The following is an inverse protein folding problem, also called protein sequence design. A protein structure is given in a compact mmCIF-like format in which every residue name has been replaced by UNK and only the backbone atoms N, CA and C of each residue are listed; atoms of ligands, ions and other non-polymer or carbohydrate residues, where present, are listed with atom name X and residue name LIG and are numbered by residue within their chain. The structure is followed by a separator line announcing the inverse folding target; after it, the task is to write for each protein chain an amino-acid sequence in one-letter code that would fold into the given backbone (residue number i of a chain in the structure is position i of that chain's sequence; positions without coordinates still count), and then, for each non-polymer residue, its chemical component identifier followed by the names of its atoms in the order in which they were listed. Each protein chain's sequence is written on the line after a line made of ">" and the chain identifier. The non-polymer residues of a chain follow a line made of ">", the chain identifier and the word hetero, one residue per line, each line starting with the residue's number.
data_IF_819055046733
#
_entry.id   IF_819055046733
#
_cell.length_a   1.000
_cell.length_b   1.000
_cell.length_c   1.000
_cell.angle_alpha   90.00
_cell.angle_beta   90.00
_cell.angle_gamma   90.00
#
_symmetry.space_group_name_H-M   'P 1'
#
loop_
_entity.id
_entity.type
_entity.pdbx_description
1 polymer ?
#
# COMPACT_ATOMS: atom_id res chain seq x y z
N UNK A 1 -17.80 4.29 -0.26
CA UNK A 1 -16.82 3.89 -0.80
C UNK A 1 -16.64 2.64 0.11
N UNK A 2 -16.71 1.25 -0.44
CA UNK A 2 -15.68 -0.13 0.31
C UNK A 2 -14.49 -0.24 -0.85
N UNK A 3 -13.95 -1.40 0.40
CA UNK A 3 -13.37 -2.28 -0.08
C UNK A 3 -13.47 -3.31 -0.90
N UNK A 4 -12.89 -3.55 -2.25
CA UNK A 4 -13.27 -4.65 -3.14
C UNK A 4 -11.62 -5.38 -3.45
N UNK A 5 -11.62 -6.91 -4.18
CA UNK A 5 -10.65 -7.20 -4.76
C UNK A 5 -11.25 -6.83 -5.92
N UNK A 6 -10.00 -7.07 -6.67
CA UNK A 6 -9.74 -6.33 -7.94
C UNK A 6 -10.21 -7.56 -8.99
N UNK A 7 -11.17 -7.76 -9.72
CA UNK A 7 -11.62 -8.51 -10.94
C UNK A 7 -11.81 -8.14 -12.05
N UNK A 8 -11.81 -8.75 -13.03
CA UNK A 8 -11.49 -8.51 -14.41
C UNK A 8 -12.93 -7.28 -15.45
N UNK A 9 -13.93 -6.97 -14.51
CA UNK A 9 -15.20 -6.19 -14.68
C UNK A 9 -14.29 -4.63 -14.60
N UNK A 10 -13.46 -4.95 -13.50
CA UNK A 10 -13.01 -3.24 -12.81
C UNK A 10 -11.34 -3.06 -13.29
N UNK A 11 -11.48 -3.86 -14.27
CA UNK A 11 -9.63 -3.70 -14.77
C UNK A 11 -9.86 -2.30 -15.78
N UNK A 12 -10.99 -2.23 -16.85
CA UNK A 12 -10.70 -0.71 -17.36
C UNK A 12 -10.69 0.41 -16.60
N UNK A 13 -11.08 0.82 -15.21
CA UNK A 13 -11.18 1.71 -14.37
C UNK A 13 -9.87 1.59 -13.94
N UNK A 14 -9.36 0.50 -13.63
CA UNK A 14 -8.03 0.13 -12.86
C UNK A 14 -7.12 1.17 -13.55
N UNK A 15 -6.98 -0.01 -14.67
CA UNK A 15 -5.78 1.45 -15.91
C UNK A 15 -6.31 2.48 -15.78
N UNK A 16 -7.54 2.99 -15.84
CA UNK A 16 -7.23 4.52 -15.56
C UNK A 16 -6.87 5.13 -14.69
N UNK A 17 -7.43 4.64 -13.42
CA UNK A 17 -6.92 5.21 -12.34
C UNK A 17 -5.54 5.31 -11.95
N UNK A 18 -4.75 3.99 -12.59
CA UNK A 18 -3.15 4.00 -12.50
C UNK A 18 -2.78 5.41 -13.29
N UNK A 19 -3.31 5.37 -14.49
CA UNK A 19 -2.87 6.49 -15.53
C UNK A 19 -2.93 7.75 -15.06
N UNK A 20 -4.23 8.30 -14.10
CA UNK A 20 -3.93 9.68 -13.29
C UNK A 20 -2.89 9.95 -12.39
N UNK A 21 -3.17 8.76 -11.66
CA UNK A 21 -1.80 8.67 -10.65
C UNK A 21 -0.40 9.35 -10.73
N UNK A 22 -0.16 7.98 -12.05
CA UNK A 22 1.11 8.29 -12.51
C UNK A 22 1.59 9.92 -13.19
N UNK A 23 0.34 11.00 -13.39
CA UNK A 23 0.63 12.24 -13.40
C UNK A 23 0.81 12.74 -12.41
N UNK A 24 0.78 12.64 -11.38
CA UNK A 24 1.11 12.93 -9.79
C UNK A 24 2.16 12.75 -9.59
N UNK A 25 3.03 13.93 -9.69
CA UNK A 25 4.63 14.06 -9.09
C UNK A 25 4.60 14.09 -7.81
N UNK A 26 3.87 13.84 -6.73
CA UNK A 26 3.85 13.67 -5.27
C UNK A 26 3.83 12.16 -5.33
N UNK A 27 3.47 11.31 -6.50
CA UNK A 27 3.32 9.65 -6.07
C UNK A 27 3.93 9.10 -7.30
N UNK A 28 5.30 9.61 -7.98
CA UNK A 28 5.97 9.44 -8.44
C UNK A 28 7.01 7.53 -8.00
N UNK A 29 6.92 8.16 -6.65
CA UNK A 29 8.14 6.95 -5.91
C UNK A 29 7.55 5.27 -5.89
N UNK A 30 6.20 5.23 -6.81
CA UNK A 30 5.19 4.56 -6.59
C UNK A 30 5.55 3.53 -7.92
N UNK A 31 5.83 1.75 -8.20
CA UNK A 31 6.38 1.41 -9.77
C UNK A 31 5.04 1.56 -10.26
N UNK A 32 4.34 2.29 -10.50
CA UNK A 32 3.08 2.62 -11.13
C UNK A 32 3.35 2.07 -12.62
N UNK A 33 4.41 2.31 -13.44
CA UNK A 33 4.40 1.89 -14.84
C UNK A 33 4.63 0.43 -14.65
N UNK A 34 5.23 -0.35 -13.75
CA UNK A 34 5.40 -1.59 -13.68
C UNK A 34 3.80 -2.33 -13.60
N UNK A 35 3.25 -1.71 -12.61
CA UNK A 35 1.95 -2.49 -11.80
C UNK A 35 1.15 -1.83 -13.06
N UNK A 36 1.35 -0.97 -14.21
CA UNK A 36 0.37 -0.95 -15.28
C UNK A 36 0.92 -2.11 -16.79
N UNK A 37 1.82 -2.26 -16.97
CA UNK A 37 2.83 -3.08 -17.58
C UNK A 37 1.98 -4.62 -17.31
N UNK A 38 2.36 -4.88 -15.99
CA UNK A 38 2.20 -5.84 -15.94
C UNK A 38 0.53 -6.20 -15.78
N UNK A 39 -0.66 -5.36 -15.82
CA UNK A 39 -1.92 -5.30 -15.73
C UNK A 39 -2.44 -5.28 -16.77
N UNK A 40 -1.59 -5.00 -18.10
CA UNK A 40 -1.73 -5.07 -19.32
C UNK A 40 -1.40 -6.06 -19.83
N UNK A 41 -0.04 -6.59 -19.49
CA UNK A 41 0.41 -7.76 -20.12
C UNK A 41 -0.46 -9.15 -20.28
N UNK A 42 -0.38 -9.16 -18.53
CA UNK A 42 -1.52 -10.74 -18.37
C UNK A 42 -2.79 -10.01 -17.09
N UNK A 43 -3.71 -9.56 -17.17
CA UNK A 43 -4.47 -9.28 -16.70
C UNK A 43 -5.26 -10.27 -15.76
N UNK A 44 -5.40 -11.53 -15.82
CA UNK A 44 -6.02 -12.80 -15.01
C UNK A 44 -4.50 -13.15 -14.18
N UNK A 45 -3.04 -13.22 -14.20
CA UNK A 45 -2.05 -13.51 -13.22
C UNK A 45 -1.92 -12.43 -12.42
N UNK A 46 -2.35 -11.15 -13.00
CA UNK A 46 -2.39 -9.64 -12.34
C UNK A 46 -3.19 -9.81 -11.54
N UNK A 47 -4.43 -9.60 -11.43
CA UNK A 47 -5.64 -10.11 -10.36
C UNK A 47 -5.43 -11.35 -9.50
N UNK A 48 -5.23 -12.09 -10.22
CA UNK A 48 -4.76 -13.42 -9.49
C UNK A 48 -3.64 -13.28 -8.10
N UNK A 49 -2.52 -12.58 -8.66
CA UNK A 49 -1.62 -12.30 -7.54
C UNK A 49 -1.63 -10.69 -6.71
N UNK A 50 -2.90 -10.23 -6.93
CA UNK A 50 -3.02 -9.07 -6.01
C UNK A 50 -2.99 -9.63 -4.31
N UNK A 51 -3.87 -11.25 -3.90
CA UNK A 51 -3.44 -11.40 -2.44
C UNK A 51 -2.50 -12.23 -2.88
N UNK A 52 -1.75 -12.71 -2.07
CA UNK A 52 -0.98 -13.71 -2.07
C UNK A 52 -0.58 -13.59 -0.31
N UNK A 53 -1.64 -14.51 0.37
CA UNK A 53 -1.33 -14.55 1.78
C UNK A 53 -0.33 -15.45 2.23
N UNK A 54 0.16 -16.00 1.25
CA UNK A 54 1.51 -17.53 1.56
C UNK A 54 3.00 -16.94 1.45
N UNK A 55 2.97 -15.42 0.14
CA UNK A 55 4.59 -15.15 0.10
C UNK A 55 4.70 -16.10 -0.89
N UNK A 56 4.14 -16.88 -1.89
CA UNK A 56 4.19 -17.87 -2.97
C UNK A 56 5.27 -17.07 -4.65
N UNK A 57 4.55 -16.04 -4.61
CA UNK A 57 4.65 -14.94 -5.53
C UNK A 57 5.84 -14.27 -5.86
N UNK A 58 6.60 -14.39 -6.80
CA UNK A 58 7.79 -14.21 -7.38
C UNK A 58 8.75 -13.28 -6.48
N UNK A 59 10.35 -13.20 -6.51
CA UNK A 59 10.77 -12.43 -5.53
C UNK A 59 10.98 -10.89 -5.95
N UNK A 60 11.22 -10.13 -4.98
CA UNK A 60 10.99 -8.91 -5.70
C UNK A 60 12.39 -8.01 -5.54
N UNK A 61 12.72 -7.26 -7.24
CA UNK A 61 13.40 -6.99 -7.43
C UNK A 61 13.46 -5.40 -6.63
N UNK A 62 14.82 -5.55 -5.83
CA UNK A 62 15.05 -4.11 -5.45
C UNK A 62 15.60 -3.12 -6.18
N UNK A 63 16.40 -1.60 -5.86
CA UNK A 63 16.44 -0.66 -6.75
C UNK A 63 18.12 -0.88 -7.17
N UNK A 64 18.74 -1.58 -6.16
CA UNK A 64 20.31 -1.68 -5.94
C UNK A 64 20.41 -2.97 -6.93
N UNK A 65 19.27 -4.00 -7.71
CA UNK A 65 19.15 -4.97 -8.05
C UNK A 65 19.33 -6.33 -7.56
N UNK A 66 18.92 -6.12 -6.11
CA UNK A 66 19.15 -7.29 -5.00
C UNK A 66 17.62 -7.84 -4.91
N UNK A 67 17.60 -9.43 -4.71
CA UNK A 67 16.09 -9.81 -5.19
C UNK A 67 15.60 -9.70 -3.08
N UNK A 68 14.40 -9.55 -3.23
CA UNK A 68 14.05 -9.99 -1.47
C UNK A 68 12.40 -10.88 -1.50
N UNK A 69 12.88 -11.90 -0.69
CA UNK A 69 11.69 -13.06 -0.63
C UNK A 69 10.46 -12.04 -0.69
N UNK A 70 9.15 -12.49 -1.81
CA UNK A 70 7.71 -11.78 -1.43
C UNK A 70 7.56 -11.84 0.18
N UNK A 71 6.86 -11.01 0.93
CA UNK A 71 5.93 -11.19 1.60
C UNK A 71 4.38 -11.63 1.58
N UNK A 72 4.27 -12.08 2.48
CA UNK A 72 2.76 -12.53 2.56
C UNK A 72 1.67 -11.26 2.48
N UNK A 73 1.15 -10.82 1.75
CA UNK A 73 0.40 -9.49 1.34
C UNK A 73 -0.91 -9.76 0.65
N UNK A 74 -2.15 -8.71 1.13
CA UNK A 74 -3.31 -8.37 0.78
C UNK A 74 -3.31 -7.55 0.16
N UNK A 75 -4.27 -7.16 -1.22
CA UNK A 75 -4.55 -5.83 -1.84
C UNK A 75 -6.40 -5.59 -1.63
N UNK A 76 -6.42 -4.39 -1.59
CA UNK A 76 -7.79 -3.56 -1.97
C UNK A 76 -7.73 -2.68 -2.62
N UNK A 77 -8.95 -2.52 -3.31
CA UNK A 77 -9.29 -1.05 -4.10
C UNK A 77 -10.19 -0.63 -3.37
N UNK A 78 -10.06 0.61 -3.41
CA UNK A 78 -11.42 1.53 -2.75
C UNK A 78 -12.11 1.91 -4.34
N UNK A 79 -13.51 1.45 -3.91
CA UNK A 79 -14.97 1.39 -4.61
C UNK A 79 -15.96 2.72 -4.13
N UNK A 80 -16.44 3.19 -5.07
CA UNK A 80 -17.66 4.02 -4.96
C UNK A 80 -18.02 4.03 -6.11
N UNK A 81 -18.29 2.80 -7.22
CA UNK A 81 -18.60 3.40 -8.37
C UNK A 81 -17.64 3.45 -9.76
N UNK A 82 -16.54 3.63 -9.10
CA UNK A 82 -15.21 3.60 -9.85
C UNK A 82 -14.33 3.18 -9.16
N UNK A 83 -12.91 2.97 -9.50
CA UNK A 83 -11.84 2.89 -9.02
C UNK A 83 -11.14 4.39 -8.26
N UNK A 84 -10.98 4.16 -6.65
CA UNK A 84 -10.39 5.85 -6.15
C UNK A 84 -9.22 5.98 -5.91
N UNK A 85 -8.65 4.53 -5.30
CA UNK A 85 -7.60 4.08 -4.90
C UNK A 85 -6.97 2.53 -4.74
N UNK A 86 -5.92 2.62 -4.26
CA UNK A 86 -5.52 1.54 -3.75
C UNK A 86 -4.73 1.26 -2.42
N UNK A 87 -4.94 -0.04 -1.24
CA UNK A 87 -4.80 -0.20 -0.29
C UNK A 87 -4.32 -1.35 -0.22
N UNK A 88 -2.44 -1.80 0.32
CA UNK A 88 -2.21 -3.01 0.19
C UNK A 88 -1.61 -3.40 1.77
N UNK A 89 -1.83 -4.72 2.30
CA UNK A 89 -1.14 -4.72 3.59
C UNK A 89 0.17 -6.13 3.14
N UNK A 90 1.06 -5.89 4.10
CA UNK A 90 2.10 -7.07 4.45
C UNK A 90 2.04 -7.26 5.65
N UNK A 91 3.01 -8.45 6.05
CA UNK A 91 3.29 -9.19 7.17
C UNK A 91 4.66 -10.19 6.71
N UNK A 92 5.06 -10.23 8.08
CA UNK A 92 5.91 -11.44 8.01
C UNK A 92 5.27 -12.15 9.27
N UNK A 93 5.23 -13.76 8.88
CA UNK A 93 4.44 -14.51 9.36
C UNK A 93 5.10 -14.90 11.08
N UNK A 94 4.49 -14.99 11.93
CA UNK A 94 4.89 -15.26 13.38
C UNK A 94 5.74 -13.89 14.27
N UNK A 95 5.63 -12.49 13.89
CA UNK A 95 6.29 -11.81 14.12
C UNK A 95 5.57 -10.20 14.18
N UNK A 96 5.87 -9.34 14.80
CA UNK A 96 5.24 -8.06 14.04
C UNK A 96 6.64 -6.92 13.56
N UNK A 97 7.38 -7.88 13.45
CA UNK A 97 8.97 -6.65 13.02
C UNK A 97 8.57 -6.81 11.26
N UNK A 98 8.96 -6.44 10.32
CA UNK A 98 9.21 -6.37 8.86
C UNK A 98 10.96 -6.20 8.84
N UNK A 99 11.20 -7.00 7.73
CA UNK A 99 12.78 -6.93 7.15
C UNK A 99 13.07 -5.45 6.86
N UNK A 100 14.50 -5.11 7.46
CA UNK A 100 14.64 -3.69 7.05
C UNK A 100 14.32 -3.72 5.38
N UNK A 101 14.07 -4.72 4.73
CA UNK A 101 13.80 -3.40 3.00
C UNK A 101 12.12 -3.77 2.71
N UNK A 102 11.41 -3.25 3.98
CA UNK A 102 10.22 -3.18 4.11
C UNK A 102 10.15 -1.96 4.69
N UNK A 103 9.43 -0.67 3.66
CA UNK A 103 9.21 0.57 4.80
C UNK A 103 7.74 0.49 5.65
N UNK A 104 6.97 -0.54 5.99
CA UNK A 104 5.71 -0.66 6.52
C UNK A 104 4.45 -1.89 6.42
N UNK A 105 3.82 -2.06 6.97
CA UNK A 105 2.58 -2.85 7.28
C UNK A 105 1.67 -2.44 6.09
N UNK A 106 1.37 -1.09 5.74
CA UNK A 106 0.41 -0.45 5.52
C UNK A 106 0.77 0.63 4.10
N UNK A 107 0.56 -0.14 2.85
CA UNK A 107 0.66 1.34 2.00
C UNK A 107 -0.51 1.43 1.05
N UNK A 108 -0.88 2.98 1.05
CA UNK A 108 -1.81 3.17 -0.09
C UNK A 108 -1.83 4.52 -0.87
N UNK A 109 -2.86 4.90 -1.63
CA UNK A 109 -2.89 5.88 -2.44
C UNK A 109 -4.23 6.17 -2.92
N UNK A 110 -4.66 7.44 -3.20
CA UNK A 110 -5.98 7.59 -3.48
C UNK A 110 -5.78 8.58 -5.31
N UNK A 111 -6.74 8.42 -5.67
CA UNK A 111 -6.90 9.38 -7.01
C UNK A 111 -6.51 10.77 -6.32
N UNK A 112 -6.40 11.72 -7.03
CA UNK A 112 -5.87 13.59 -6.58
C UNK A 112 -7.49 14.08 -6.69
N UNK A 113 -8.42 13.24 -7.34
CA UNK A 113 -9.77 13.99 -7.33
C UNK A 113 -10.88 13.66 -6.34
N UNK A 114 -10.11 12.32 -5.62
CA UNK A 114 -11.26 11.66 -4.62
C UNK A 114 -10.13 12.20 -3.11
N UNK A 115 -9.36 12.99 -2.97
CA UNK A 115 -8.48 13.20 -2.06
C UNK A 115 -9.19 14.36 -1.21
N UNK A 116 -9.38 14.33 0.42
CA UNK A 116 -9.73 15.20 0.97
C UNK A 116 -11.57 14.68 0.89
N UNK A 117 -11.86 13.66 0.63
CA UNK A 117 -13.40 12.92 0.90
C UNK A 117 -13.01 12.05 2.26
N UNK A 118 -12.09 11.45 2.89
CA UNK A 118 -12.22 10.87 3.97
C UNK A 118 -11.90 9.35 3.19
N UNK A 119 -11.98 8.93 2.06
CA UNK A 119 -11.70 7.56 1.77
C UNK A 119 -10.51 7.40 2.03
N UNK A 120 -9.25 7.61 2.09
CA UNK A 120 -8.14 6.90 2.60
C UNK A 120 -8.88 6.83 4.59
N UNK A 121 -8.90 7.49 4.80
CA UNK A 121 -9.23 7.25 6.36
C UNK A 121 -10.11 5.88 6.71
N UNK A 122 -10.84 5.61 5.80
CA UNK A 122 -11.88 4.56 5.61
C UNK A 122 -11.13 3.26 5.49
N UNK A 123 -10.80 3.30 4.32
CA UNK A 123 -9.84 2.43 3.28
C UNK A 123 -8.98 1.72 4.57
N UNK A 124 -8.16 2.32 5.53
CA UNK A 124 -7.15 2.05 6.55
C UNK A 124 -7.89 1.48 7.78
N UNK A 125 -9.83 2.43 8.12
CA UNK A 125 -10.34 0.99 9.07
C UNK A 125 -11.16 0.18 8.48
N UNK A 126 -11.58 -0.09 7.56
CA UNK A 126 -11.73 -1.06 6.85
C UNK A 126 -10.60 -2.21 6.88
N UNK A 127 -9.33 -1.76 6.23
CA UNK A 127 -7.97 -2.87 6.43
C UNK A 127 -7.59 -3.29 7.07
N UNK A 128 -7.81 -2.71 8.73
CA UNK A 128 -7.63 -3.13 9.89
C UNK A 128 -8.26 -4.05 10.35
N UNK A 129 -9.64 -4.11 9.71
CA UNK A 129 -11.11 -5.06 10.23
C UNK A 129 -9.69 -6.59 9.99
N UNK A 130 -9.50 -6.33 8.21
CA UNK A 130 -9.01 -7.67 7.96
C UNK A 130 -7.59 -8.34 8.70
N UNK A 131 -6.53 -7.03 8.85
CA UNK A 131 -5.39 -7.36 9.49
C UNK A 131 -5.50 -8.13 10.85
N UNK A 132 -6.60 -7.23 11.62
CA UNK A 132 -6.40 -8.34 12.90
C UNK A 132 -6.72 -9.98 12.78
N UNK A 133 -6.88 -10.09 11.70
CA UNK A 133 -7.57 -12.16 11.32
C UNK A 133 -5.85 -12.76 11.62
N UNK A 134 -4.67 -11.51 11.40
CA UNK A 134 -3.01 -12.17 11.28
C UNK A 134 -2.63 -12.21 12.66
N UNK A 135 -3.49 -11.81 13.36
CA UNK A 135 -2.78 -11.80 15.04
C UNK A 135 -1.65 -11.08 15.34
N UNK A 136 -1.68 -9.92 14.49
CA UNK A 136 -0.13 -8.90 15.08
C UNK A 136 -0.42 -8.07 16.26
N UNK A 137 0.39 -7.35 17.09
CA UNK A 137 -0.03 -6.91 18.29
C UNK A 137 -0.37 -5.47 17.55
N UNK A 138 0.10 -5.29 16.46
CA UNK A 138 -0.02 -3.67 15.95
C UNK A 138 0.79 -3.48 14.42
N UNK A 139 0.50 -2.60 13.67
CA UNK A 139 0.97 -2.69 12.45
C UNK A 139 1.75 -0.94 12.32
N UNK A 140 2.66 -1.09 11.44
CA UNK A 140 3.26 0.38 11.20
C UNK A 140 3.15 0.33 9.95
N UNK A 141 2.96 2.01 9.43
CA UNK A 141 3.25 2.35 8.51
C UNK A 141 3.91 4.14 8.45
N UNK A 142 4.74 4.29 7.22
CA UNK A 142 5.49 5.34 6.89
C UNK A 142 5.07 5.93 6.40
N UNK A 143 5.35 8.07 6.39
CA UNK A 143 5.24 8.60 5.55
C UNK A 143 6.38 9.84 5.84
N UNK A 144 5.95 10.56 4.66
CA UNK A 144 6.70 12.15 4.61
C UNK A 144 6.87 12.76 5.56
N UNK A 145 7.39 13.69 6.34
CA UNK A 145 7.25 14.54 7.34
C UNK A 145 6.51 15.74 6.85
N UNK A 146 6.22 15.81 5.40
CA UNK A 146 5.52 17.06 4.90
C UNK A 146 3.86 16.58 4.70
N UNK A 147 3.34 15.16 4.31
CA UNK A 147 2.77 14.43 4.01
C UNK A 147 1.59 14.54 5.27
N UNK A 148 1.15 15.81 5.32
CA UNK A 148 0.21 16.31 6.58
C UNK A 148 -1.61 15.73 6.39
N UNK A 149 -1.55 15.01 5.25
CA UNK A 149 -2.75 14.47 4.92
C UNK A 149 -2.73 12.87 5.33
N UNK A 150 -1.23 12.28 5.03
CA UNK A 150 -1.36 10.52 5.27
C UNK A 150 -1.55 10.59 6.64
N UNK A 151 -0.59 11.71 7.67
CA UNK A 151 -1.01 11.60 8.78
C UNK A 151 -1.92 11.99 9.70
N UNK A 152 -2.85 12.50 9.01
CA UNK A 152 -4.36 12.78 9.55
C UNK A 152 -4.90 11.41 9.05
N UNK A 153 -4.62 10.52 8.10
CA UNK A 153 -5.14 9.54 8.04
C UNK A 153 -5.10 8.53 9.18
N UNK A 154 -3.79 8.34 9.07
CA UNK A 154 -3.01 7.39 10.66
C UNK A 154 -3.51 7.72 11.63
N UNK A 155 -3.57 9.10 11.86
CA UNK A 155 -4.10 9.59 13.53
C UNK A 155 -5.54 9.33 13.76
N UNK A 156 -6.21 9.21 12.98
CA UNK A 156 -7.58 8.74 12.78
C UNK A 156 -8.19 7.99 13.29
N UNK A 157 -6.87 6.89 12.87
CA UNK A 157 -7.10 5.43 12.49
C UNK A 157 -6.44 4.53 14.19
N UNK A 158 -6.06 5.76 15.20
CA UNK A 158 -5.60 5.73 16.48
C UNK A 158 -4.26 5.42 16.15
N UNK A 159 -3.30 5.80 15.60
CA UNK A 159 -1.89 6.02 14.77
C UNK A 159 -1.29 7.01 15.41
N UNK A 160 -0.47 6.32 16.67
CA UNK A 160 0.76 7.18 17.31
C UNK A 160 1.89 7.25 16.55
N UNK A 161 2.75 8.58 16.39
CA UNK A 161 4.04 9.10 15.88
C UNK A 161 4.83 8.23 16.80
N UNK A 162 5.84 7.46 16.24
CA UNK A 162 6.75 6.94 16.74
C UNK A 162 8.65 7.72 16.87
N UNK A 163 9.01 7.89 15.30
CA UNK A 163 9.57 8.66 15.46
C UNK A 163 10.46 9.04 13.83
N UNK A 164 11.22 10.34 13.73
CA UNK A 164 11.55 10.30 12.55
C UNK A 164 12.59 9.81 12.39
N UNK A 165 13.10 9.53 11.51
CA UNK A 165 14.35 8.84 10.92
C UNK A 165 14.77 8.90 9.14
N UNK A 166 15.99 9.09 9.06
CA UNK A 166 16.42 8.74 7.75
C UNK A 166 16.03 7.46 6.93
N UNK A 167 15.47 8.07 5.24
CA UNK A 167 15.01 6.32 4.83
C UNK A 167 16.23 5.36 4.55
N UNK A 168 16.07 4.16 4.61
CA UNK A 168 16.63 2.88 4.31
C UNK A 168 17.66 3.34 2.83
N UNK A 169 18.82 3.49 2.38
CA UNK A 169 19.29 3.49 1.47
C UNK A 169 19.00 3.43 0.07
N UNK A 170 18.69 1.65 0.13
CA UNK A 170 17.96 1.20 -0.51
C UNK A 170 16.54 1.52 -1.00
N UNK A 171 15.74 2.52 -0.82
CA UNK A 171 14.56 3.32 -0.92
C UNK A 171 14.60 4.27 -1.08
N UNK A 172 15.92 5.09 -1.22
CA UNK A 172 16.24 6.72 -1.56
C UNK A 172 16.45 7.30 -0.33
N UNK A 173 16.34 8.59 -0.64
CA UNK A 173 16.98 9.91 0.52
C UNK A 173 16.19 10.70 0.97
N UNK A 174 16.09 11.54 2.24
CA UNK A 174 15.92 11.81 2.75
C UNK A 174 14.82 11.30 4.29
N UNK A 175 13.93 11.57 4.89
CA UNK A 175 13.47 11.00 6.20
C UNK A 175 11.98 10.94 5.79
N UNK A 176 11.60 9.71 7.06
CA UNK A 176 9.91 9.09 6.82
C UNK A 176 9.82 9.38 8.53
N UNK A 177 8.57 9.64 8.50
CA UNK A 177 8.17 9.24 9.86
C UNK A 177 7.34 8.29 9.89
N UNK A 178 7.95 7.12 11.53
CA UNK A 178 7.23 6.11 11.56
C UNK A 178 6.08 6.30 12.74
N UNK A 179 4.54 5.57 12.23
CA UNK A 179 3.74 5.34 13.12
C UNK A 179 3.31 4.24 13.09
N UNK A 180 2.87 3.92 14.55
CA UNK A 180 2.11 2.28 14.78
C UNK A 180 0.71 2.50 15.10
N UNK A 181 0.17 1.71 14.78
CA UNK A 181 -1.31 1.20 14.92
C UNK A 181 -1.05 0.35 16.41
N UNK A 182 -1.93 0.37 16.95
CA UNK A 182 -2.40 -1.15 17.93
C UNK A 182 -3.77 -1.74 17.67
N UNK A 183 -3.49 -3.24 17.27
CA UNK A 183 -4.78 -3.56 16.58
C UNK A 183 -5.97 -4.92 18.23
#
# INVERSE_FOLDING_TARGET
>A
MELIRLEEKHLPEFLVAIKLVMKDEDLIHMELDKLYAEAVADAARFIGEQDDPQGLGADIEMPDGTFVKRLPSIVRHMWDGEICGRIGFRWSPGTNDLPPTCLGHIGYWILPNKSGTGYATKALGLMLEEVRLQKLDYVELTTDPDNVASQAVIKANGGVFIEQKPIPPQHGTGDLTYWRIKL
#
